data_IF_403574813337
#
_entry.id   IF_403574813337
#
_cell.length_a   1.000
_cell.length_b   1.000
_cell.length_c   1.000
_cell.angle_alpha   90.00
_cell.angle_beta   90.00
_cell.angle_gamma   90.00
#
_symmetry.space_group_name_H-M   'P 1'
#
loop_
_entity.id
_entity.type
_entity.pdbx_description
1 polymer ?
#
# COMPACT_ATOMS: atom_id res chain seq x y z
N UNK A 1 -19.09 6.33 -13.71
CA UNK A 1 -18.30 7.40 -13.05
C UNK A 1 -18.71 9.08 -13.37
N UNK A 2 -19.21 10.09 -12.40
CA UNK A 2 -19.69 11.09 -12.20
C UNK A 2 -18.29 11.83 -12.28
N UNK A 3 -18.34 12.88 -13.33
CA UNK A 3 -17.17 14.24 -13.42
C UNK A 3 -17.24 14.81 -11.88
N UNK A 4 -17.94 14.84 -11.45
CA UNK A 4 -18.09 15.39 -10.02
C UNK A 4 -16.79 14.48 -8.88
N UNK A 5 -16.91 12.67 -9.42
CA UNK A 5 -16.57 12.00 -8.57
C UNK A 5 -15.22 11.60 -9.14
N UNK A 6 -14.81 11.97 -10.32
CA UNK A 6 -13.78 11.84 -11.08
C UNK A 6 -12.46 12.56 -10.29
N UNK A 7 -13.07 13.97 -9.92
CA UNK A 7 -12.26 15.29 -9.86
C UNK A 7 -12.09 14.98 -8.04
N UNK A 8 -13.49 14.26 -7.00
CA UNK A 8 -13.28 13.69 -5.74
C UNK A 8 -12.02 12.79 -6.26
N UNK A 9 -11.87 11.66 -6.63
CA UNK A 9 -10.99 10.59 -6.68
C UNK A 9 -9.73 11.17 -7.07
N UNK A 10 -9.53 12.46 -7.72
CA UNK A 10 -8.10 12.97 -7.97
C UNK A 10 -7.30 13.55 -6.74
N UNK A 11 -8.30 14.71 -5.97
CA UNK A 11 -8.13 15.35 -4.91
C UNK A 11 -7.80 13.88 -3.75
N UNK A 12 -8.74 12.77 -3.51
CA UNK A 12 -8.37 11.92 -2.61
C UNK A 12 -6.46 11.48 -2.85
N UNK A 13 -6.16 10.66 -4.01
CA UNK A 13 -5.00 10.27 -4.43
C UNK A 13 -3.65 11.32 -4.57
N UNK A 14 -4.38 12.74 -4.87
CA UNK A 14 -3.41 13.93 -4.19
C UNK A 14 -2.59 14.26 -5.75
N UNK A 15 -3.97 13.80 -6.81
CA UNK A 15 -3.57 13.77 -8.47
C UNK A 15 -3.87 15.19 -8.89
N UNK A 16 -3.39 15.85 -9.73
CA UNK A 16 -4.07 16.69 -10.71
C UNK A 16 -4.35 16.42 -12.25
N UNK A 17 -5.18 16.91 -13.08
CA UNK A 17 -5.47 16.23 -14.20
C UNK A 17 -4.43 15.57 -15.45
N UNK A 18 -3.23 16.55 -15.09
CA UNK A 18 -2.02 15.99 -16.12
C UNK A 18 -1.52 14.49 -15.46
N UNK A 19 -1.01 14.46 -14.17
CA UNK A 19 -0.88 13.77 -13.67
C UNK A 19 -1.71 12.43 -14.04
N UNK A 20 -2.88 12.10 -14.33
CA UNK A 20 -3.94 11.48 -14.54
C UNK A 20 -3.50 10.78 -16.19
N UNK A 21 -3.69 12.17 -16.69
CA UNK A 21 -3.27 12.06 -18.39
C UNK A 21 -2.18 11.38 -18.46
N UNK A 22 -0.73 11.65 -17.68
CA UNK A 22 0.41 10.45 -17.89
C UNK A 22 0.04 8.99 -17.49
N UNK A 23 -0.49 9.00 -16.37
CA UNK A 23 -0.41 7.55 -15.57
C UNK A 23 -1.56 6.98 -16.52
N UNK A 24 -2.17 7.47 -17.46
CA UNK A 24 -2.87 6.31 -18.32
C UNK A 24 -2.71 6.30 -20.24
N UNK A 25 -1.93 7.45 -20.05
CA UNK A 25 -1.04 7.71 -21.71
C UNK A 25 -2.10 7.75 -22.52
N UNK A 26 -2.98 9.36 -22.44
CA UNK A 26 -4.10 9.97 -22.88
C UNK A 26 -3.26 11.77 -22.51
N UNK A 27 -4.01 12.17 -23.73
CA UNK A 27 -3.71 13.51 -23.98
C UNK A 27 -4.42 14.29 -22.67
N UNK A 28 -3.85 15.33 -21.97
CA UNK A 28 -4.70 16.19 -20.71
C UNK A 28 -6.16 16.92 -21.54
N UNK A 29 -6.27 17.27 -22.26
CA UNK A 29 -7.45 17.27 -22.93
C UNK A 29 -8.78 16.15 -22.61
N UNK A 30 -8.41 14.63 -22.74
CA UNK A 30 -9.20 14.11 -22.73
C UNK A 30 -9.55 14.12 -21.14
N UNK A 31 -8.79 13.66 -20.12
CA UNK A 31 -8.96 14.19 -18.76
C UNK A 31 -10.02 15.53 -18.60
N UNK A 32 -9.46 16.25 -19.30
CA UNK A 32 -10.27 17.54 -19.27
C UNK A 32 -11.85 17.37 -19.83
N UNK A 33 -12.15 17.26 -20.75
CA UNK A 33 -13.29 16.59 -21.19
C UNK A 33 -14.47 16.02 -20.37
N UNK A 34 -13.55 14.66 -19.96
CA UNK A 34 -13.82 13.93 -18.37
C UNK A 34 -14.45 14.24 -17.14
N UNK A 35 -13.77 15.50 -16.59
CA UNK A 35 -13.85 16.53 -15.46
C UNK A 35 -14.95 17.96 -15.84
N UNK A 36 -15.09 18.20 -17.24
CA UNK A 36 -15.92 18.95 -17.76
C UNK A 36 -17.37 18.35 -17.75
N UNK A 37 -17.38 16.62 -17.99
CA UNK A 37 -18.44 15.92 -18.44
C UNK A 37 -18.80 15.88 -19.86
N UNK A 38 -18.50 16.71 -20.51
CA UNK A 38 -18.05 17.04 -21.99
C UNK A 38 -18.05 15.28 -22.74
N UNK A 39 -17.02 14.66 -22.17
CA UNK A 39 -17.26 13.24 -22.58
C UNK A 39 -17.08 12.38 -21.29
N UNK A 40 -17.61 11.20 -21.73
CA UNK A 40 -17.90 9.79 -20.60
C UNK A 40 -16.93 9.60 -20.19
N UNK A 41 -16.53 9.20 -18.77
CA UNK A 41 -15.22 8.76 -18.40
C UNK A 41 -15.54 6.84 -18.78
N UNK A 42 -14.47 6.50 -19.02
CA UNK A 42 -14.27 5.04 -19.98
C UNK A 42 -14.30 4.15 -18.35
N UNK A 43 -15.32 3.34 -18.55
CA UNK A 43 -15.70 2.22 -17.28
C UNK A 43 -14.40 1.96 -16.41
N UNK A 44 -13.42 1.08 -17.16
CA UNK A 44 -12.13 0.37 -16.33
C UNK A 44 -10.86 1.60 -15.97
N UNK A 45 -10.71 2.87 -16.52
CA UNK A 45 -10.37 4.01 -15.96
C UNK A 45 -11.34 4.80 -14.68
N UNK A 46 -12.69 4.69 -14.74
CA UNK A 46 -13.34 4.79 -13.59
C UNK A 46 -12.92 3.88 -12.30
N UNK A 47 -13.17 2.43 -13.00
CA UNK A 47 -12.55 1.42 -11.64
C UNK A 47 -11.40 1.58 -11.22
N UNK A 48 -10.55 1.39 -12.26
CA UNK A 48 -8.88 1.74 -11.77
C UNK A 48 -8.83 2.83 -10.75
N UNK A 49 -8.96 3.92 -10.80
CA UNK A 49 -8.95 5.29 -10.26
C UNK A 49 -9.39 4.82 -8.62
N UNK A 50 -10.54 4.58 -8.30
CA UNK A 50 -11.90 3.92 -7.29
C UNK A 50 -10.73 3.28 -6.80
N UNK A 51 -10.47 1.99 -7.00
CA UNK A 51 -9.33 1.25 -6.22
C UNK A 51 -8.04 2.06 -5.97
N UNK A 52 -7.54 2.94 -7.16
CA UNK A 52 -6.06 3.60 -6.12
C UNK A 52 -6.83 4.63 -5.41
N UNK A 53 -8.19 5.45 -5.14
CA UNK A 53 -8.42 5.78 -3.91
C UNK A 53 -8.82 4.78 -2.83
N UNK A 54 -8.92 4.00 -3.05
CA UNK A 54 -9.34 2.84 -1.80
C UNK A 54 -8.41 2.37 -1.29
N UNK A 55 -6.86 2.26 -1.76
CA UNK A 55 -5.56 1.80 -1.22
C UNK A 55 -4.82 2.65 -0.56
N UNK A 56 -4.98 4.52 -0.77
CA UNK A 56 -4.39 5.45 -0.53
C UNK A 56 -5.31 6.01 0.88
N UNK A 57 -6.27 6.00 1.30
CA UNK A 57 -7.13 6.16 1.79
C UNK A 57 -7.21 5.24 2.99
N UNK A 58 -6.87 3.85 2.97
CA UNK A 58 -6.34 2.79 3.61
C UNK A 58 -4.78 2.84 4.22
N UNK A 59 -3.99 3.97 3.46
CA UNK A 59 -2.40 4.07 3.29
C UNK A 59 -2.16 5.29 4.06
N UNK A 60 -2.67 6.39 4.33
CA UNK A 60 -3.18 7.48 5.00
C UNK A 60 -3.46 7.45 6.48
N UNK A 61 -4.28 6.41 6.51
CA UNK A 61 -4.76 5.84 8.08
C UNK A 61 -3.14 5.31 9.13
N UNK A 62 -2.26 4.71 8.14
CA UNK A 62 -0.89 4.99 8.89
C UNK A 62 -0.04 5.69 8.70
N UNK A 63 -0.11 6.87 7.88
CA UNK A 63 0.73 7.59 7.41
C UNK A 63 1.22 8.11 9.05
N UNK A 64 2.40 8.50 8.86
CA UNK A 64 3.54 9.12 10.35
C UNK A 64 3.20 10.70 10.27
N UNK A 65 2.52 10.56 11.21
CA UNK A 65 2.60 12.46 11.34
C UNK A 65 3.64 13.19 11.52
N UNK A 66 3.63 13.97 10.53
CA UNK A 66 4.68 14.86 9.67
C UNK A 66 4.90 15.99 10.29
N UNK A 67 3.63 16.44 11.60
CA UNK A 67 4.09 17.48 12.70
C UNK A 67 4.58 17.27 13.99
N UNK A 68 6.07 17.32 14.20
CA UNK A 68 6.33 16.97 15.26
C UNK A 68 8.46 16.65 15.44
N UNK A 69 8.41 15.45 16.24
CA UNK A 69 9.61 14.86 16.34
C UNK A 69 10.39 14.76 15.09
N UNK A 70 10.08 14.24 13.69
CA UNK A 70 10.22 13.28 12.94
C UNK A 70 9.49 12.14 12.76
N UNK A 71 10.15 11.48 11.69
CA UNK A 71 9.76 10.13 11.50
C UNK A 71 10.17 9.28 12.69
N UNK A 72 9.71 9.09 13.91
CA UNK A 72 10.10 8.16 14.63
C UNK A 72 10.37 6.65 14.56
N UNK A 73 10.37 6.21 15.33
CA UNK A 73 11.10 4.34 15.00
C UNK A 73 10.29 3.43 14.53
N UNK A 74 9.25 3.80 14.02
CA UNK A 74 7.86 3.18 13.61
C UNK A 74 6.86 2.92 14.94
N UNK A 75 5.62 2.24 14.11
CA UNK A 75 4.88 2.26 15.61
C UNK A 75 5.29 1.24 16.72
N UNK A 76 4.91 1.51 17.71
CA UNK A 76 4.52 0.86 18.94
C UNK A 76 3.87 -0.81 18.87
N UNK A 77 4.50 -1.31 18.77
CA UNK A 77 4.35 -2.62 18.42
C UNK A 77 2.21 -3.45 18.46
N UNK A 78 1.51 -2.28 17.84
CA UNK A 78 0.26 -2.40 18.03
C UNK A 78 -0.63 -2.70 16.51
N UNK A 79 0.23 -2.14 15.52
CA UNK A 79 0.13 -2.38 13.99
C UNK A 79 0.77 -3.35 13.33
N UNK A 80 0.74 -4.71 13.61
CA UNK A 80 1.07 -5.67 12.77
C UNK A 80 -0.12 -5.95 11.22
N UNK A 81 -0.05 -5.58 10.39
CA UNK A 81 -2.00 -5.72 9.41
C UNK A 81 -1.96 -7.62 9.55
N UNK A 82 -2.89 -8.05 9.72
CA UNK A 82 -3.25 -9.77 9.75
C UNK A 82 -2.05 -10.09 8.36
N UNK A 83 -2.43 -9.80 7.60
CA UNK A 83 -1.17 -10.13 6.56
C UNK A 83 0.03 -10.95 6.62
N UNK A 84 0.61 -9.35 7.04
CA UNK A 84 1.93 -9.84 7.89
C UNK A 84 2.42 -10.30 8.96
N UNK A 85 1.20 -10.56 10.23
CA UNK A 85 1.18 -11.07 11.35
C UNK A 85 1.12 -12.90 11.02
N UNK A 86 0.33 -13.49 10.02
CA UNK A 86 0.73 -14.75 9.44
C UNK A 86 1.42 -15.05 8.88
N UNK A 87 2.45 -13.94 8.37
CA UNK A 87 4.07 -14.62 7.66
C UNK A 87 4.84 -14.80 8.63
N UNK A 88 5.05 -13.53 9.79
CA UNK A 88 5.75 -13.56 11.05
C UNK A 88 5.52 -14.62 12.17
N UNK A 89 4.35 -15.26 11.86
CA UNK A 89 3.73 -15.85 12.53
C UNK A 89 4.66 -17.94 12.31
N UNK A 90 4.76 -17.68 10.57
CA UNK A 90 5.45 -19.22 10.23
C UNK A 90 6.77 -18.68 9.70
N UNK A 91 7.83 -17.26 9.98
CA UNK A 91 8.88 -16.96 10.06
C UNK A 91 9.53 -17.53 11.69
N UNK A 92 8.05 -17.35 12.68
CA UNK A 92 9.21 -17.68 13.94
C UNK A 92 8.87 -19.71 13.82
N UNK A 93 7.98 -20.08 13.21
CA UNK A 93 8.75 -21.52 13.06
C UNK A 93 9.58 -21.88 12.32
N UNK A 94 10.06 -21.43 11.52
CA UNK A 94 11.37 -21.22 10.52
C UNK A 94 11.43 -20.51 9.65
N UNK A 95 12.65 -20.62 9.16
CA UNK A 95 13.06 -19.46 7.64
C UNK A 95 11.88 -19.92 6.78
N UNK A 96 11.56 -18.73 5.52
CA UNK A 96 10.17 -19.27 4.74
C UNK A 96 10.98 -18.53 3.85
N UNK A 97 11.05 -20.05 2.78
CA UNK A 97 11.16 -19.67 1.19
C UNK A 97 10.94 -18.66 0.46
N UNK A 98 11.35 -17.71 -0.16
CA UNK A 98 10.79 -16.14 -0.85
C UNK A 98 9.79 -17.15 -1.76
N UNK A 99 10.69 -17.82 -2.87
CA UNK A 99 9.81 -18.88 -3.81
C UNK A 99 8.58 -19.22 -3.24
N UNK A 100 8.09 -19.79 -2.31
CA UNK A 100 6.98 -19.78 -1.80
C UNK A 100 5.75 -18.80 -1.65
N UNK A 101 6.47 -17.71 -1.33
CA UNK A 101 5.73 -16.42 -1.38
C UNK A 101 5.12 -16.17 -3.14
N UNK A 102 3.80 -16.68 -3.19
CA UNK A 102 2.51 -15.74 -4.71
C UNK A 102 1.87 -15.18 -4.48
N UNK A 103 2.35 -13.74 -4.68
CA UNK A 103 1.32 -12.66 -4.82
C UNK A 103 1.41 -11.12 -3.93
N UNK A 104 0.52 -10.26 -4.69
CA UNK A 104 0.87 -9.12 -4.52
C UNK A 104 0.73 -9.02 -2.36
N UNK A 105 -0.01 -9.58 -2.13
CA UNK A 105 -0.28 -9.52 -0.43
C UNK A 105 1.13 -10.34 0.31
N UNK A 106 1.70 -11.11 -0.38
CA UNK A 106 2.79 -11.79 0.33
C UNK A 106 4.10 -10.82 0.21
N UNK A 107 3.94 -10.37 -1.05
CA UNK A 107 5.34 -9.00 -1.28
C UNK A 107 4.95 -7.94 -0.21
N UNK A 108 3.84 -7.19 -0.27
CA UNK A 108 3.39 -6.40 0.86
C UNK A 108 3.78 -6.76 2.13
N UNK A 109 3.50 -8.31 2.80
CA UNK A 109 3.86 -8.72 3.72
C UNK A 109 5.38 -8.86 4.17
N UNK A 110 6.12 -9.35 3.05
CA UNK A 110 7.42 -8.74 3.12
C UNK A 110 8.03 -7.57 3.46
N UNK A 111 7.41 -6.87 2.15
CA UNK A 111 8.09 -5.28 2.48
C UNK A 111 7.92 -5.08 4.18
N UNK A 112 6.73 -5.18 4.43
CA UNK A 112 6.19 -4.42 5.78
C UNK A 112 7.08 -5.11 6.61
N UNK A 113 7.85 -6.71 6.86
CA UNK A 113 8.32 -6.86 7.87
C UNK A 113 9.74 -6.39 7.75
N UNK A 114 10.48 -6.47 6.60
CA UNK A 114 11.23 -6.16 6.03
C UNK A 114 12.01 -4.82 6.87
N UNK A 115 10.85 -3.66 6.32
CA UNK A 115 11.05 -2.29 6.49
C UNK A 115 10.54 -1.45 8.34
N UNK A 116 10.58 -2.86 8.93
CA UNK A 116 10.61 -2.54 10.74
C UNK A 116 11.28 -3.55 11.18
N UNK A 117 12.41 -3.81 10.82
CA UNK A 117 13.56 -4.81 11.48
C UNK A 117 12.81 -5.90 12.22
N UNK A 118 11.66 -6.50 11.58
CA UNK A 118 10.73 -7.65 11.76
C UNK A 118 11.46 -9.29 11.33
N UNK A 119 12.25 -8.91 10.24
CA UNK A 119 12.56 -9.89 9.30
C UNK A 119 13.61 -9.59 8.27
N UNK A 120 14.41 -10.40 8.16
CA UNK A 120 15.62 -9.69 7.17
C UNK A 120 15.77 -10.82 5.54
N UNK A 121 15.84 -10.58 4.72
CA UNK A 121 15.93 -11.34 3.63
C UNK A 121 17.24 -11.82 3.30
N UNK A 122 18.05 -13.05 3.06
CA UNK A 122 19.26 -13.49 3.19
C UNK A 122 19.13 -14.17 2.35
N UNK A 123 20.02 -14.46 0.91
CA UNK A 123 19.65 -14.90 0.03
C UNK A 123 17.83 -15.20 -0.60
N UNK A 124 17.87 -16.69 -1.06
CA UNK A 124 16.15 -16.79 -1.42
C UNK A 124 15.37 -16.70 -0.34
N UNK A 125 15.75 -16.77 1.24
CA UNK A 125 15.04 -16.54 2.56
C UNK A 125 14.91 -15.73 2.57
N UNK A 126 13.72 -15.81 3.93
CA UNK A 126 13.00 -14.91 4.83
C UNK A 126 13.43 -14.85 5.80
N UNK A 127 14.20 -14.36 6.93
CA UNK A 127 14.49 -15.21 8.35
C UNK A 127 14.13 -13.95 9.12
N UNK A 128 13.76 -14.15 10.42
CA UNK A 128 12.81 -13.84 11.90
C UNK A 128 14.39 -13.15 12.14
N UNK A 129 14.11 -11.67 12.99
CA UNK A 129 15.22 -11.33 13.43
C UNK A 129 14.64 -11.24 15.03
N UNK A 130 15.30 -10.43 16.17
CA UNK A 130 14.99 -10.82 17.15
C UNK A 130 13.61 -9.52 17.90
N UNK A 131 13.98 -8.90 17.40
CA UNK A 131 13.15 -8.08 17.25
C UNK A 131 11.49 -9.06 16.68
N UNK A 132 11.51 -9.13 15.33
CA UNK A 132 10.57 -10.24 15.20
C UNK A 132 10.12 -11.51 16.12
N UNK A 133 10.92 -11.89 16.49
CA UNK A 133 10.74 -13.35 17.44
C UNK A 133 10.16 -12.97 18.72
N UNK A 134 10.42 -11.81 19.40
CA UNK A 134 9.68 -10.96 20.31
C UNK A 134 8.20 -10.87 20.09
N UNK A 135 7.79 -10.40 19.00
CA UNK A 135 6.51 -10.17 18.02
C UNK A 135 5.76 -11.25 17.91
N UNK A 136 6.05 -12.41 17.33
CA UNK A 136 5.70 -13.19 16.90
C UNK A 136 5.39 -14.30 17.79
N UNK A 137 5.61 -14.10 18.67
CA UNK A 137 5.93 -14.78 20.51
C UNK A 137 4.17 -14.93 21.07
N UNK A 138 3.80 -13.39 20.62
CA UNK A 138 2.54 -12.75 21.32
C UNK A 138 1.55 -13.50 20.62
N UNK A 139 0.82 -14.24 22.20
CA UNK A 139 -0.52 -14.86 22.08
C UNK A 139 -1.95 -13.31 21.77
N UNK A 140 -2.25 -13.36 20.71
CA UNK A 140 -3.42 -12.59 20.91
C UNK A 140 -4.59 -12.89 21.05
#
# INVERSE_FOLDING_TARGET
>A
MTPERLSECLRLVRWDQDTLAQAVDVPSLSVTAWIAGTEVVPRKLAAWIEALCFVHEAAEETKPFTSGEGFGDGPRQEFIPVYAYNLLRSLHGGKVALRTLFGTDDEGAVYFLVSRDLAVREGGHLMITDAGRAVGSMRI
#
